data_IF_163209178821
#
_entry.id   IF_163209178821
#
_cell.length_a   1.000
_cell.length_b   1.000
_cell.length_c   1.000
_cell.angle_alpha   90.00
_cell.angle_beta   90.00
_cell.angle_gamma   90.00
#
_symmetry.space_group_name_H-M   'P 1'
#
loop_
_entity.id
_entity.type
_entity.pdbx_description
1 polymer ?
#
# COMPACT_ATOMS: atom_id res chain seq x y z
N UNK A 1 14.29 -17.39 8.79
CA UNK A 1 14.65 -15.86 8.65
C UNK A 1 14.52 -14.91 9.31
N UNK A 2 15.63 -14.01 10.44
CA UNK A 2 15.10 -13.49 11.40
C UNK A 2 15.12 -11.72 11.15
N UNK A 3 14.01 -11.23 10.68
CA UNK A 3 13.96 -9.75 10.65
C UNK A 3 14.64 -9.27 11.16
N UNK A 4 15.72 -8.47 10.94
CA UNK A 4 16.73 -7.29 11.96
C UNK A 4 15.59 -6.14 11.61
N UNK A 5 15.29 -5.54 12.69
CA UNK A 5 14.05 -3.96 12.73
C UNK A 5 14.84 -3.00 13.21
N UNK A 6 14.88 -2.12 12.74
CA UNK A 6 15.38 -0.64 12.81
C UNK A 6 14.48 0.11 14.50
N UNK A 7 15.27 0.79 15.24
CA UNK A 7 14.85 1.00 16.42
C UNK A 7 14.20 2.10 16.81
N UNK A 8 14.48 3.08 15.74
CA UNK A 8 14.07 4.74 15.64
C UNK A 8 13.05 5.20 15.19
N UNK A 9 11.64 4.31 14.93
CA UNK A 9 11.04 4.70 14.04
C UNK A 9 9.31 4.68 15.35
N UNK A 10 8.61 5.33 14.92
CA UNK A 10 7.23 5.28 15.95
C UNK A 10 6.61 3.91 16.02
N UNK A 11 6.08 3.55 17.26
CA UNK A 11 5.50 2.42 17.49
C UNK A 11 4.43 1.73 16.12
N UNK A 12 3.86 3.00 15.73
CA UNK A 12 2.55 3.14 15.40
C UNK A 12 2.70 3.18 13.94
N UNK A 13 3.73 3.76 13.23
CA UNK A 13 4.32 3.79 12.08
C UNK A 13 4.96 2.71 11.99
N UNK A 14 5.63 1.81 12.14
CA UNK A 14 6.23 0.29 12.40
C UNK A 14 5.17 -0.45 12.11
N UNK A 15 4.11 -0.50 12.82
CA UNK A 15 3.09 -1.62 12.75
C UNK A 15 2.24 -1.66 11.35
N UNK A 16 1.62 -0.28 11.14
CA UNK A 16 1.45 -0.07 9.59
C UNK A 16 2.37 -0.30 8.33
N UNK A 17 3.49 0.00 8.32
CA UNK A 17 4.04 -0.35 7.22
C UNK A 17 4.45 -2.03 7.67
N UNK A 18 5.03 -2.85 8.74
CA UNK A 18 4.60 -4.04 8.71
C UNK A 18 3.56 -5.51 8.40
N UNK A 19 2.33 -4.26 8.19
CA UNK A 19 1.06 -4.50 7.82
C UNK A 19 1.24 -4.61 6.45
N UNK A 20 1.50 -3.32 5.83
CA UNK A 20 1.47 -3.27 4.59
C UNK A 20 2.95 -4.16 3.83
N UNK A 21 3.29 -4.61 4.69
CA UNK A 21 4.76 -5.64 3.75
C UNK A 21 3.92 -6.93 2.85
N UNK A 22 2.76 -7.28 4.09
CA UNK A 22 2.35 -8.20 3.36
C UNK A 22 1.48 -8.25 2.25
N UNK A 23 0.75 -7.46 1.83
CA UNK A 23 -0.01 -6.65 0.96
C UNK A 23 0.96 -6.73 -0.25
N UNK A 24 2.80 -6.16 0.05
CA UNK A 24 3.70 -6.02 -1.00
C UNK A 24 4.08 -7.19 -1.50
N UNK A 25 4.30 -8.14 -0.07
CA UNK A 25 4.90 -9.69 -0.40
C UNK A 25 3.52 -10.56 -1.08
N UNK A 26 2.59 -10.26 -0.95
CA UNK A 26 1.21 -10.74 -2.12
C UNK A 26 0.98 -10.51 -3.15
N UNK A 27 1.19 -9.05 -3.36
CA UNK A 27 1.32 -8.51 -4.84
C UNK A 27 2.21 -8.48 -5.84
N UNK A 28 3.50 -8.32 -5.02
CA UNK A 28 4.91 -8.42 -5.90
C UNK A 28 4.95 -9.42 -7.01
N UNK A 29 5.18 -10.82 -6.27
CA UNK A 29 5.09 -12.17 -7.36
C UNK A 29 4.32 -12.00 -8.75
N UNK A 30 2.66 -11.45 -8.15
CA UNK A 30 1.77 -11.38 -9.13
C UNK A 30 1.87 -10.29 -9.99
N UNK A 31 2.28 -9.13 -9.78
CA UNK A 31 2.58 -8.42 -10.77
C UNK A 31 4.05 -8.38 -11.31
N UNK A 32 5.02 -9.26 -11.18
CA UNK A 32 5.92 -9.63 -11.80
C UNK A 32 6.06 -10.87 -13.05
N UNK A 33 4.61 -11.55 -12.73
CA UNK A 33 4.39 -12.46 -13.52
C UNK A 33 3.07 -11.53 -14.90
N UNK A 34 2.96 -10.08 -14.87
CA UNK A 34 2.28 -9.26 -15.83
C UNK A 34 2.90 -9.67 -16.95
N UNK A 35 1.89 -10.14 -18.17
CA UNK A 35 2.54 -10.44 -19.34
C UNK A 35 2.70 -8.55 -20.21
N UNK A 36 3.56 -9.08 -20.68
CA UNK A 36 4.68 -7.99 -21.74
C UNK A 36 3.89 -6.93 -22.11
N UNK A 37 2.80 -7.37 -22.79
CA UNK A 37 2.22 -6.36 -23.17
C UNK A 37 1.03 -5.56 -22.48
N UNK A 38 1.55 -5.90 -20.87
CA UNK A 38 0.90 -4.73 -19.88
C UNK A 38 2.20 -3.60 -19.24
N UNK A 39 3.48 -3.87 -20.30
CA UNK A 39 4.46 -3.33 -18.95
C UNK A 39 4.40 -1.65 -18.20
N UNK A 40 3.69 -1.05 -19.20
CA UNK A 40 3.56 0.06 -18.53
C UNK A 40 2.35 0.56 -17.07
N UNK A 41 1.48 -0.71 -17.45
CA UNK A 41 0.50 -0.84 -16.44
C UNK A 41 1.17 -1.41 -15.24
N UNK A 42 2.46 -2.42 -15.19
CA UNK A 42 2.61 -3.06 -14.02
C UNK A 42 3.45 -2.15 -13.48
N UNK A 43 4.22 -1.77 -14.80
CA UNK A 43 5.38 -0.30 -13.62
C UNK A 43 4.94 0.62 -12.87
N UNK A 44 3.21 1.02 -13.43
CA UNK A 44 2.48 2.03 -12.54
C UNK A 44 2.37 1.36 -11.36
N UNK A 45 1.81 0.01 -11.07
CA UNK A 45 1.16 -0.29 -10.23
C UNK A 45 2.58 -0.95 -9.62
N UNK A 46 3.44 -1.38 -9.52
CA UNK A 46 4.76 -1.11 -8.67
C UNK A 46 5.51 -0.38 -8.32
N UNK A 47 5.16 1.14 -9.15
CA UNK A 47 5.90 2.30 -8.42
C UNK A 47 5.12 2.84 -7.38
N UNK A 48 3.38 2.71 -7.62
CA UNK A 48 2.43 2.89 -6.19
C UNK A 48 2.22 2.10 -5.38
N UNK A 49 2.80 0.60 -5.88
CA UNK A 49 3.20 0.03 -4.64
C UNK A 49 4.34 0.16 -3.74
N UNK A 50 5.26 0.34 -4.01
CA UNK A 50 6.67 1.13 -3.56
C UNK A 50 6.76 2.10 -2.60
N UNK A 51 6.07 3.28 -3.87
CA UNK A 51 6.00 4.60 -3.23
C UNK A 51 5.09 4.78 -1.75
N UNK A 52 3.96 3.55 -1.43
CA UNK A 52 3.68 4.01 -0.51
C UNK A 52 4.46 4.02 0.92
N UNK A 53 5.58 3.07 0.99
CA UNK A 53 6.48 2.90 1.85
C UNK A 53 7.19 4.22 2.62
N UNK A 54 7.75 4.85 1.12
CA UNK A 54 8.12 6.17 1.84
C UNK A 54 7.26 7.05 2.21
N UNK A 55 6.08 7.50 1.50
CA UNK A 55 4.34 7.98 2.19
C UNK A 55 4.67 7.49 3.12
N UNK A 56 4.61 6.36 4.09
CA UNK A 56 4.37 5.89 5.54
C UNK A 56 5.70 6.25 6.05
N UNK A 57 6.83 5.93 5.88
CA UNK A 57 8.05 7.47 6.03
C UNK A 57 8.17 8.45 6.35
N UNK A 58 7.29 8.76 5.26
CA UNK A 58 6.88 10.65 5.20
C UNK A 58 5.98 11.13 6.64
N UNK A 59 5.45 10.68 6.45
CA UNK A 59 4.17 10.78 7.61
C UNK A 59 4.68 10.27 8.78
N UNK A 60 5.53 8.95 9.38
CA UNK A 60 5.39 8.63 10.51
C UNK A 60 6.72 9.88 11.36
N UNK A 61 8.10 10.11 10.16
CA UNK A 61 8.83 11.43 10.69
C UNK A 61 7.96 12.80 10.76
N UNK A 62 7.07 12.83 10.16
CA UNK A 62 6.58 14.26 10.18
C UNK A 62 4.71 14.12 11.16
N UNK A 63 5.40 15.63 11.51
CA UNK A 63 3.97 15.86 12.35
C UNK A 63 2.70 16.75 11.24
N UNK A 64 2.90 16.51 9.90
CA UNK A 64 2.01 17.63 9.05
C UNK A 64 0.90 16.33 8.87
N UNK A 65 -0.08 16.35 8.78
CA UNK A 65 -1.38 15.47 8.59
C UNK A 65 -1.40 15.62 6.72
N UNK A 66 -0.86 16.29 6.15
CA UNK A 66 -0.86 16.58 4.65
C UNK A 66 -0.26 15.65 4.22
N UNK A 67 0.72 14.43 5.18
CA UNK A 67 2.03 13.51 5.02
C UNK A 67 0.90 12.74 4.92
N UNK A 68 0.09 11.98 5.96
CA UNK A 68 -0.97 10.95 5.75
C UNK A 68 -2.18 10.88 5.27
N UNK A 69 -2.66 12.37 4.29
CA UNK A 69 -3.32 12.05 3.34
C UNK A 69 -2.52 11.95 1.64
N UNK A 70 -1.40 12.29 1.75
CA UNK A 70 -0.41 11.70 0.63
C UNK A 70 -0.31 10.17 0.69
N UNK A 71 -0.35 9.58 1.46
CA UNK A 71 -0.84 8.50 2.20
C UNK A 71 -1.90 7.32 1.91
N UNK A 72 -2.74 8.00 2.42
CA UNK A 72 -4.15 7.69 1.88
C UNK A 72 -4.68 7.70 0.87
N UNK A 73 -4.33 8.76 -0.46
CA UNK A 73 -4.32 8.95 -1.66
C UNK A 73 -3.83 7.96 -2.48
N UNK A 74 -2.66 7.26 -2.21
CA UNK A 74 -1.83 6.28 -3.11
C UNK A 74 -1.88 5.06 -2.88
N UNK A 75 -3.14 4.84 -1.66
CA UNK A 75 -3.77 3.84 -1.11
C UNK A 75 -4.96 3.74 -1.81
N UNK A 76 -5.22 4.39 -2.50
CA UNK A 76 -6.69 5.15 -3.25
C UNK A 76 -6.18 4.90 -4.77
N UNK A 77 -5.31 5.29 -5.09
CA UNK A 77 -4.80 4.82 -6.34
C UNK A 77 -3.93 3.42 -6.49
N UNK A 78 -3.76 3.05 -5.89
CA UNK A 78 -3.57 1.22 -5.96
C UNK A 78 -4.79 0.70 -5.89
N UNK A 79 -6.12 0.93 -5.09
CA UNK A 79 -7.15 -0.03 -4.93
C UNK A 79 -7.85 0.60 -6.80
N UNK A 80 -7.37 1.90 -7.32
CA UNK A 80 -8.29 1.90 -8.42
C UNK A 80 -7.30 0.87 -9.40
N UNK A 81 -5.70 1.12 -9.67
CA UNK A 81 -5.27 -0.44 -10.08
C UNK A 81 -5.40 -1.48 -10.42
N UNK A 82 -5.67 -2.03 -9.04
CA UNK A 82 -6.16 -3.34 -8.71
C UNK A 82 -7.76 -3.65 -9.38
N UNK A 83 -8.28 -2.83 -9.13
CA UNK A 83 -9.86 -2.94 -9.93
C UNK A 83 -9.37 -3.05 -11.53
N UNK A 84 -8.88 -2.29 -12.23
CA UNK A 84 -8.61 -1.81 -13.31
C UNK A 84 -7.87 -3.59 -14.17
N UNK A 85 -6.92 -3.94 -13.07
CA UNK A 85 -6.15 -5.30 -13.58
C UNK A 85 -7.22 -6.08 -13.01
N UNK A 86 -7.90 -6.64 -12.63
CA UNK A 86 -8.63 -7.53 -12.85
C UNK A 86 -10.13 -7.16 -14.19
N UNK A 87 -9.92 -6.38 -14.65
CA UNK A 87 -10.70 -6.23 -15.92
C UNK A 87 -11.05 -7.53 -16.43
N UNK A 88 -11.81 -7.93 -17.06
CA UNK A 88 -11.66 -9.42 -17.91
C UNK A 88 -11.68 -9.02 -19.30
N UNK A 89 -11.34 -8.40 -19.76
CA UNK A 89 -10.48 -7.70 -21.00
C UNK A 89 -9.20 -7.68 -20.80
N UNK A 90 -8.15 -7.31 -19.87
CA UNK A 90 -6.58 -7.17 -18.80
C UNK A 90 -6.71 -8.35 -18.52
N UNK A 91 -7.37 -9.21 -17.05
CA UNK A 91 -6.75 -10.28 -17.07
C UNK A 91 -5.67 -10.65 -16.23
N UNK A 92 -5.15 -9.14 -15.75
CA UNK A 92 -3.89 -9.26 -14.96
C UNK A 92 -3.75 -10.33 -13.78
N UNK A 93 -4.61 -10.10 -12.85
CA UNK A 93 -5.78 -10.13 -11.48
C UNK A 93 -6.59 -11.07 -11.78
N UNK A 94 -6.66 -12.41 -11.07
CA UNK A 94 -8.18 -12.95 -10.69
C UNK A 94 -9.21 -12.46 -9.60
N UNK A 95 -10.03 -13.08 -10.01
CA UNK A 95 -11.08 -12.09 -9.14
C UNK A 95 -10.97 -12.78 -7.25
N UNK A 96 -9.97 -14.17 -7.46
CA UNK A 96 -9.92 -14.16 -6.13
C UNK A 96 -8.79 -12.92 -5.63
N UNK A 97 -7.76 -13.14 -6.62
CA UNK A 97 -6.42 -12.63 -6.17
C UNK A 97 -7.03 -11.02 -5.69
N UNK A 98 -7.41 -10.13 -6.49
CA UNK A 98 -8.15 -8.95 -6.64
C UNK A 98 -8.93 -8.72 -5.04
N UNK A 99 -9.97 -9.55 -4.74
CA UNK A 99 -10.66 -9.65 -3.48
C UNK A 99 -9.50 -9.50 -2.66
N UNK A 100 -8.70 -10.85 -2.27
CA UNK A 100 -7.46 -11.02 -1.21
C UNK A 100 -6.70 -10.01 -1.21
N UNK A 101 -6.46 -9.50 -1.88
CA UNK A 101 -5.47 -8.00 -1.87
C UNK A 101 -5.89 -6.45 -1.38
N UNK A 102 -7.83 -6.64 -2.18
CA UNK A 102 -8.59 -5.34 -1.03
C UNK A 102 -8.42 -5.81 0.31
N UNK A 103 -8.64 -6.84 0.72
CA UNK A 103 -8.47 -7.25 2.38
C UNK A 103 -7.27 -6.42 2.87
N UNK A 104 -6.09 -6.87 2.29
CA UNK A 104 -4.91 -6.69 2.86
C UNK A 104 -4.88 -5.14 2.81
N UNK A 105 -5.03 -4.54 2.00
CA UNK A 105 -5.26 -3.17 1.46
C UNK A 105 -6.02 -1.99 2.55
N UNK A 106 -7.29 -2.73 2.77
CA UNK A 106 -8.41 -2.63 3.84
C UNK A 106 -8.26 -2.20 5.17
N UNK A 107 -7.71 -3.06 5.56
CA UNK A 107 -6.29 -3.31 7.08
C UNK A 107 -5.62 -2.17 7.14
N UNK A 108 -4.72 -2.34 6.06
CA UNK A 108 -3.56 -1.17 6.18
C UNK A 108 -4.80 0.53 6.21
N UNK A 109 -5.50 0.60 5.44
CA UNK A 109 -6.43 1.73 5.51
C UNK A 109 -7.19 2.31 6.82
N UNK A 110 -7.52 0.75 7.53
CA UNK A 110 -8.61 1.25 8.65
C UNK A 110 -7.28 1.72 9.80
N UNK A 111 -6.02 1.10 9.51
CA UNK A 111 -4.59 1.55 10.59
C UNK A 111 -4.52 3.43 9.87
N UNK A 112 -4.53 3.71 8.87
CA UNK A 112 -4.27 4.98 8.54
C UNK A 112 -4.98 5.62 8.56
N UNK A 113 -6.66 5.14 8.55
CA UNK A 113 -7.68 6.05 9.02
C UNK A 113 -7.66 6.67 10.70
N UNK A 114 -7.26 5.60 11.35
CA UNK A 114 -7.12 5.67 12.67
C UNK A 114 -5.71 6.67 13.10
N UNK A 115 -4.91 6.61 12.40
CA UNK A 115 -3.81 7.59 12.51
C UNK A 115 -4.23 9.20 11.94
N UNK A 116 -4.70 9.19 11.19
CA UNK A 116 -5.49 10.44 10.92
C UNK A 116 -6.01 11.26 12.07
N UNK A 117 -6.81 10.34 12.88
CA UNK A 117 -8.09 11.07 13.82
C UNK A 117 -7.33 11.49 14.60
N UNK A 118 -6.37 10.64 15.53
CA UNK A 118 -5.42 11.07 16.46
C UNK A 118 -4.89 11.98 16.00
N UNK A 119 -3.75 12.19 14.95
CA UNK A 119 -3.24 13.41 14.32
C UNK A 119 -3.92 14.92 14.25
N UNK A 120 -5.42 14.48 14.40
CA UNK A 120 -6.17 15.63 14.01
C UNK A 120 -6.45 16.01 15.51
N UNK A 121 -6.49 15.08 16.26
CA UNK A 121 -7.52 15.19 17.90
C UNK A 121 -5.87 15.86 18.80
N UNK A 122 -4.97 15.73 18.49
CA UNK A 122 -4.02 16.40 18.78
C UNK A 122 -3.64 17.67 18.34
N UNK A 123 -4.01 18.04 17.62
CA UNK A 123 -3.58 19.47 17.11
C UNK A 123 -4.63 20.68 17.34
#
# INVERSE_FOLDING_TARGET
MTIIRDANSSPTGLAIIEKYEEAVLYLYPILQRCPRGHGNVRDAMMAALFDQIGLFYSAAKSRQPSRLYAADANLATLRFWLRFAVNPKLRILAPRQHRHALRLLAEVGAMLGQWIKTAKGNG
#
